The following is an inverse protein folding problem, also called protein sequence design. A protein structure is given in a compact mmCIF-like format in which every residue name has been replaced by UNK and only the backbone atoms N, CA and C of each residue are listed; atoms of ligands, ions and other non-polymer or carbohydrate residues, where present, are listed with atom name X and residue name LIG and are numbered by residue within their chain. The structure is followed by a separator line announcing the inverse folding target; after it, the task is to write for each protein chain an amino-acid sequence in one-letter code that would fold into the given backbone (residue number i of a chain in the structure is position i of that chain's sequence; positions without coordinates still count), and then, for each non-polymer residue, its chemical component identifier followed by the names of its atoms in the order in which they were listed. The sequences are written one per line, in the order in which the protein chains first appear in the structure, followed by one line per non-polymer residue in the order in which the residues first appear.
data_IF_993942148299
#
_entry.id   IF_993942148299
#
_cell.length_a   1.000
_cell.length_b   1.000
_cell.length_c   1.000
_cell.angle_alpha   90.00
_cell.angle_beta   90.00
_cell.angle_gamma   90.00
#
_symmetry.space_group_name_H-M   'P 1'
#
loop_
_entity.id
_entity.type
_entity.pdbx_description
1 polymer ?
#
# COMPACT_ATOMS: atom_id res chain seq x y z
N UNK A 1 20.05 9.57 0.62
CA UNK A 1 18.46 9.51 0.88
C UNK A 1 17.60 9.65 -0.12
N UNK A 2 16.30 8.28 -0.33
CA UNK A 2 15.98 8.16 -1.39
C UNK A 2 14.70 9.28 -1.64
N UNK A 3 14.85 10.02 -1.97
CA UNK A 3 13.61 11.19 -2.61
C UNK A 3 12.29 9.92 -3.72
N UNK A 4 11.20 9.84 -3.15
CA UNK A 4 10.60 9.14 -4.16
C UNK A 4 10.22 9.63 -5.44
N UNK A 5 10.26 9.00 -6.28
CA UNK A 5 9.61 9.57 -7.76
C UNK A 5 7.94 9.39 -8.10
N UNK A 6 7.53 8.74 -6.76
CA UNK A 6 5.87 9.02 -6.62
C UNK A 6 5.64 10.40 -6.10
N UNK A 7 4.59 11.28 -6.98
CA UNK A 7 4.76 12.64 -6.87
C UNK A 7 4.26 13.42 -5.40
N UNK A 8 3.23 12.29 -4.91
CA UNK A 8 2.53 12.58 -3.61
C UNK A 8 2.83 12.17 -2.61
N UNK A 9 3.98 11.57 -2.43
CA UNK A 9 4.78 11.40 -1.41
C UNK A 9 6.06 11.43 -0.86
N UNK A 10 6.68 11.52 -0.27
CA UNK A 10 7.86 12.59 0.27
C UNK A 10 9.42 10.90 0.24
N UNK A 11 9.10 10.17 1.05
CA UNK A 11 9.67 8.62 0.65
C UNK A 11 8.74 7.17 0.71
N UNK A 12 9.32 6.53 0.12
CA UNK A 12 9.22 4.91 0.37
C UNK A 12 9.70 4.60 1.27
N UNK A 13 8.71 3.45 2.18
CA UNK A 13 8.81 2.24 3.26
C UNK A 13 8.35 0.92 2.55
N UNK A 14 9.34 -0.05 2.70
CA UNK A 14 9.12 -1.53 1.98
C UNK A 14 9.64 -2.50 2.91
N UNK A 15 8.86 -2.43 4.28
CA UNK A 15 8.90 -3.58 5.18
C UNK A 15 8.70 -4.96 4.30
N UNK A 16 7.90 -5.18 2.95
CA UNK A 16 7.51 -5.94 2.11
C UNK A 16 7.79 -5.86 0.91
N UNK A 17 8.28 -6.69 0.20
CA UNK A 17 8.62 -6.67 -1.62
C UNK A 17 7.54 -7.84 -2.37
N UNK A 18 7.17 -7.46 -3.10
CA UNK A 18 7.04 -8.82 -4.06
C UNK A 18 5.39 -9.33 -4.26
N UNK A 19 4.31 -9.38 -4.42
CA UNK A 19 3.05 -9.44 -4.61
C UNK A 19 2.55 -10.80 -5.76
N UNK A 20 1.11 -11.36 -5.47
CA UNK A 20 0.56 -11.59 -6.48
C UNK A 20 -0.41 -10.95 -7.43
N UNK A 21 -0.73 -11.80 -8.67
CA UNK A 21 -1.85 -10.09 -9.62
C UNK A 21 -3.63 -11.28 -9.24
N UNK A 22 -4.10 -9.90 -8.56
CA UNK A 22 -5.67 -10.19 -8.29
C UNK A 22 -6.43 -9.42 -9.15
N UNK A 23 -6.27 -8.48 -10.04
CA UNK A 23 -7.07 -7.93 -10.86
C UNK A 23 -6.39 -7.84 -12.15
N UNK A 24 -7.45 -7.01 -12.96
CA UNK A 24 -6.95 -6.75 -14.73
C UNK A 24 -5.63 -5.18 -14.29
N UNK A 25 -6.40 -4.47 -12.88
CA UNK A 25 -5.21 -3.66 -12.78
C UNK A 25 -3.79 -4.00 -12.54
N UNK A 26 -3.25 -4.84 -12.31
CA UNK A 26 -2.17 -6.14 -11.85
C UNK A 26 -1.29 -5.64 -13.57
N UNK A 27 -2.35 -6.10 -14.48
CA UNK A 27 -1.55 -6.47 -15.55
C UNK A 27 0.04 -5.85 -15.51
N UNK A 28 -0.29 -4.49 -15.66
CA UNK A 28 1.25 -3.95 -16.27
C UNK A 28 1.83 -2.93 -14.69
N UNK A 29 1.74 -3.99 -14.08
CA UNK A 29 2.45 -3.34 -12.34
C UNK A 29 3.50 -3.22 -12.49
N UNK A 30 4.06 -2.12 -12.33
CA UNK A 30 5.74 -1.34 -12.32
C UNK A 30 6.43 -1.98 -11.21
N UNK A 31 5.68 -2.52 -10.30
CA UNK A 31 6.20 -2.86 -8.83
C UNK A 31 6.58 -4.35 -9.67
N UNK A 32 6.74 -5.26 -9.95
CA UNK A 32 6.95 -6.22 -10.80
C UNK A 32 7.95 -6.46 -11.67
N UNK A 33 8.16 -5.49 -12.44
CA UNK A 33 9.05 -5.00 -13.22
C UNK A 33 10.28 -4.11 -12.65
N UNK A 34 9.98 -3.61 -11.65
CA UNK A 34 11.33 -3.08 -11.05
C UNK A 34 11.65 -4.25 -10.21
N UNK A 35 11.08 -4.76 -9.18
CA UNK A 35 11.70 -6.27 -8.80
C UNK A 35 12.41 -7.17 -9.69
N UNK A 36 12.05 -7.60 -10.69
CA UNK A 36 12.15 -8.24 -12.07
C UNK A 36 13.77 -7.40 -12.17
N UNK A 37 13.75 -5.99 -12.54
CA UNK A 37 14.81 -5.58 -12.84
C UNK A 37 16.05 -5.61 -11.69
N UNK A 38 15.64 -5.12 -10.42
CA UNK A 38 16.59 -4.68 -9.46
C UNK A 38 17.26 -6.59 -8.86
N UNK A 39 16.17 -7.21 -9.60
CA UNK A 39 16.72 -8.38 -9.14
C UNK A 39 17.92 -9.11 -10.33
N UNK A 40 17.86 -9.19 -11.72
CA UNK A 40 18.62 -8.94 -12.32
C UNK A 40 20.43 -8.02 -12.49
N UNK A 41 19.99 -7.04 -11.38
CA UNK A 41 21.15 -6.09 -11.05
C UNK A 41 21.60 -6.23 -9.97
N UNK A 42 21.58 -7.88 -9.02
CA UNK A 42 22.06 -8.00 -8.08
C UNK A 42 21.76 -7.42 -6.64
N UNK A 43 20.60 -6.71 -6.69
CA UNK A 43 20.13 -6.12 -5.37
C UNK A 43 19.65 -6.94 -4.13
N UNK A 44 20.49 -7.63 -3.44
CA UNK A 44 20.16 -8.41 -2.25
C UNK A 44 18.54 -8.72 -2.09
N UNK A 45 17.83 -7.39 -1.59
CA UNK A 45 16.43 -7.24 -1.24
C UNK A 45 15.43 -7.58 -2.04
N UNK A 46 16.15 -8.13 -3.35
CA UNK A 46 15.19 -8.55 -4.68
C UNK A 46 15.04 -9.78 -5.28
N UNK A 47 16.34 -10.36 -4.76
CA UNK A 47 16.85 -11.66 -4.59
C UNK A 47 15.91 -12.71 -5.37
N UNK A 48 14.37 -13.18 -4.57
CA UNK A 48 13.26 -13.51 -4.47
C UNK A 48 12.44 -12.87 -6.06
N UNK A 49 12.73 -11.91 -6.32
CA UNK A 49 12.28 -11.31 -7.82
C UNK A 49 10.80 -10.26 -7.03
N UNK A 50 9.78 -11.05 -7.69
CA UNK A 50 8.54 -10.49 -7.26
C UNK A 50 7.52 -11.70 -6.27
N UNK A 51 8.54 -12.54 -5.98
CA UNK A 51 7.42 -13.12 -4.86
C UNK A 51 7.45 -12.44 -3.62
N UNK A 52 6.69 -12.50 -2.76
CA UNK A 52 6.49 -11.97 -1.11
C UNK A 52 7.80 -12.29 -0.23
N UNK A 53 8.68 -11.79 0.21
CA UNK A 53 9.62 -11.26 1.06
C UNK A 53 9.29 -10.08 2.37
N UNK A 54 9.28 -10.33 3.27
CA UNK A 54 9.76 -9.98 4.50
C UNK A 54 10.97 -8.93 4.68
N UNK A 55 11.01 -7.93 5.19
CA UNK A 55 12.19 -7.14 5.63
C UNK A 55 12.42 -6.62 7.22
N UNK A 56 12.49 -7.94 7.49
CA UNK A 56 12.97 -7.33 9.26
C UNK A 56 14.13 -6.75 9.65
N UNK A 57 14.78 -6.57 9.28
CA UNK A 57 16.12 -5.21 9.30
C UNK A 57 15.62 -4.07 8.87
N UNK A 58 14.38 -3.77 8.20
CA UNK A 58 14.27 -2.38 7.86
C UNK A 58 12.62 -1.97 8.28
N UNK A 59 11.78 -2.89 9.70
CA UNK A 59 11.14 -2.83 10.66
C UNK A 59 11.03 -1.31 10.73
N UNK A 60 12.28 -1.16 11.33
CA UNK A 60 11.86 0.46 12.28
C UNK A 60 13.05 1.63 11.32
N UNK A 61 13.31 1.63 10.36
CA UNK A 61 13.84 2.87 9.90
C UNK A 61 12.62 3.75 9.70
N UNK A 62 11.50 3.84 9.91
CA UNK A 62 11.04 5.48 9.61
C UNK A 62 11.21 6.06 11.10
N UNK A 63 11.91 5.39 11.83
CA UNK A 63 12.27 5.61 13.73
C UNK A 63 13.49 6.56 13.26
N UNK A 64 14.19 5.92 12.39
CA UNK A 64 15.72 6.77 12.20
C UNK A 64 15.56 7.97 11.51
N UNK A 65 14.54 8.32 10.79
CA UNK A 65 14.11 9.80 10.35
C UNK A 65 13.76 10.65 10.74
N UNK A 66 14.10 12.15 11.20
CA UNK A 66 13.79 12.85 12.17
C UNK A 66 13.43 13.73 11.78
N UNK A 67 13.31 13.90 10.46
CA UNK A 67 11.83 15.33 10.07
C UNK A 67 10.77 14.61 9.32
N UNK A 68 9.90 15.69 9.60
CA UNK A 68 8.42 15.05 9.27
C UNK A 68 8.15 14.65 7.89
N UNK A 69 7.73 13.93 7.41
CA UNK A 69 7.70 13.05 5.38
C UNK A 69 6.08 12.37 5.71
N UNK A 70 5.83 12.81 4.86
CA UNK A 70 4.63 11.79 4.32
C UNK A 70 4.73 10.50 3.37
N UNK A 71 4.92 9.24 3.93
CA UNK A 71 5.41 7.82 3.69
C UNK A 71 4.54 7.12 2.99
N UNK A 72 4.77 6.57 1.75
CA UNK A 72 4.31 5.28 1.19
C UNK A 72 4.57 4.29 1.62
N UNK A 73 4.04 3.20 1.92
CA UNK A 73 4.65 2.31 2.73
C UNK A 73 3.98 1.15 1.86
N UNK A 74 4.67 0.03 1.36
CA UNK A 74 4.64 -1.03 0.69
C UNK A 74 4.23 -0.34 -0.85
N UNK A 75 5.14 0.12 -1.27
CA UNK A 75 5.27 0.77 -2.48
C UNK A 75 5.51 -0.44 -4.15
N UNK A 76 6.34 -1.14 -3.53
CA UNK A 76 6.70 -2.43 -4.07
C UNK A 76 5.91 -3.84 -3.63
N UNK A 77 5.03 -3.99 -3.06
CA UNK A 77 4.33 -5.04 -2.66
C UNK A 77 2.49 -4.43 -2.32
N UNK A 78 1.77 -5.47 -1.76
CA UNK A 78 1.00 -5.38 -0.67
C UNK A 78 0.98 -5.61 0.85
N UNK A 79 0.75 -4.90 1.51
CA UNK A 79 0.89 -5.09 3.11
C UNK A 79 0.05 -6.19 3.26
N UNK A 80 -1.15 -6.28 2.52
CA UNK A 80 -2.26 -7.22 2.83
C UNK A 80 -2.49 -8.65 1.74
N UNK A 81 -1.06 -8.65 1.78
CA UNK A 81 -0.91 -10.01 0.62
C UNK A 81 -1.32 -11.45 1.56
N UNK A 82 -1.98 -12.39 1.05
CA UNK A 82 -1.71 -13.83 1.90
C UNK A 82 -0.91 -14.24 2.88
N UNK A 83 0.23 -14.35 2.11
CA UNK A 83 1.59 -14.61 2.25
C UNK A 83 2.23 -13.92 3.49
N UNK A 84 1.62 -12.61 3.95
CA UNK A 84 1.92 -12.13 4.79
C UNK A 84 1.73 -12.15 6.36
N UNK A 85 2.22 -12.70 7.15
CA UNK A 85 1.88 -12.89 8.58
C UNK A 85 1.00 -11.82 9.33
N UNK A 86 -0.08 -12.10 9.83
CA UNK A 86 -0.79 -10.87 10.32
C UNK A 86 0.51 -10.02 11.55
N UNK A 87 1.03 -11.25 12.20
CA UNK A 87 2.27 -10.44 13.18
C UNK A 87 2.68 -9.59 12.64
N UNK A 88 3.33 -9.71 11.32
CA UNK A 88 4.14 -9.01 10.79
C UNK A 88 3.56 -7.39 10.73
N UNK A 89 2.15 -7.75 10.04
CA UNK A 89 1.49 -6.40 9.53
C UNK A 89 1.38 -5.63 10.95
N UNK A 90 0.72 -6.14 12.10
CA UNK A 90 0.98 -5.22 13.57
C UNK A 90 2.15 -4.73 13.72
N UNK A 91 3.33 -5.26 13.56
CA UNK A 91 4.45 -4.63 13.84
C UNK A 91 4.98 -3.50 12.74
N UNK A 92 4.23 -3.62 11.59
CA UNK A 92 4.13 -2.50 10.89
C UNK A 92 3.58 -1.31 11.20
N UNK A 93 2.13 -1.78 11.82
CA UNK A 93 1.38 -0.72 12.31
C UNK A 93 2.04 -0.24 13.87
N UNK A 94 2.69 -0.40 14.35
CA UNK A 94 3.41 -0.71 15.24
C UNK A 94 4.52 0.47 15.54
N UNK A 95 5.31 0.11 14.46
CA UNK A 95 6.73 1.34 13.66
C UNK A 95 5.50 2.42 13.42
N UNK A 96 4.53 2.59 12.31
CA UNK A 96 3.57 3.85 11.77
C UNK A 96 3.42 4.69 13.67
N UNK A 97 2.90 3.87 14.41
CA UNK A 97 2.24 4.54 15.56
C UNK A 97 3.46 4.77 16.63
N UNK A 98 4.55 4.45 16.60
CA UNK A 98 5.76 4.75 17.54
C UNK A 98 6.15 6.74 16.25
N UNK A 99 6.21 5.90 15.12
CA UNK A 99 6.83 7.31 14.04
C UNK A 99 6.04 8.25 14.00
N UNK A 100 5.38 8.70 14.91
CA UNK A 100 3.86 9.54 15.34
C UNK A 100 4.30 11.12 14.39
N UNK A 101 5.54 11.27 14.40
CA UNK A 101 5.83 12.69 13.59
C UNK A 101 5.90 12.41 11.67
N UNK A 102 5.18 11.42 11.52
CA UNK A 102 5.54 10.73 10.04
C UNK A 102 3.66 10.74 9.81
N UNK A 103 3.25 10.87 8.65
CA UNK A 103 2.16 10.32 8.32
C UNK A 103 2.41 9.06 7.24
N UNK A 104 1.51 8.05 7.22
CA UNK A 104 1.87 7.54 6.22
C UNK A 104 0.91 6.58 5.12
N UNK A 105 0.80 6.26 4.48
CA UNK A 105 -0.02 5.85 3.47
C UNK A 105 0.19 4.39 3.31
N UNK A 106 -0.91 3.80 3.21
CA UNK A 106 -1.18 2.39 2.43
C UNK A 106 -2.10 2.23 1.74
N UNK A 107 -1.84 1.53 0.45
CA UNK A 107 -2.91 0.76 -0.65
C UNK A 107 -2.96 -0.26 -0.59
N UNK A 108 -4.24 -1.07 -0.95
CA UNK A 108 -4.37 -2.17 -1.20
C UNK A 108 -5.35 -2.68 -1.90
N UNK A 109 -5.00 -4.06 -2.22
CA UNK A 109 -5.97 -4.22 -4.00
C UNK A 109 -6.89 -5.32 -3.24
N UNK A 110 -6.16 -5.96 -2.16
CA UNK A 110 -6.69 -7.00 -1.16
C UNK A 110 -7.64 -7.08 -0.34
N UNK A 111 -8.37 -5.64 -0.26
CA UNK A 111 -9.68 -4.98 0.77
C UNK A 111 -10.93 -5.82 2.03
N UNK A 112 -10.64 -7.42 1.61
CA UNK A 112 -11.28 -8.02 2.35
C UNK A 112 -10.40 -8.68 3.39
N UNK A 113 -9.29 -8.78 3.55
CA UNK A 113 -7.92 -9.10 4.27
C UNK A 113 -8.28 -8.04 5.37
N UNK A 114 -7.56 -6.87 4.61
CA UNK A 114 -7.70 -5.53 5.11
C UNK A 114 -9.07 -5.44 6.21
N UNK A 115 -10.46 -5.58 5.80
CA UNK A 115 -11.33 -5.63 6.73
C UNK A 115 -11.44 -6.94 7.62
N UNK A 116 -11.22 -8.09 7.52
CA UNK A 116 -11.07 -9.10 8.55
C UNK A 116 -9.86 -8.56 9.46
N UNK A 117 -9.03 -7.82 9.30
CA UNK A 117 -7.88 -7.27 10.20
C UNK A 117 -8.34 -6.19 10.93
N UNK A 118 -8.98 -5.24 10.76
CA UNK A 118 -9.32 -3.96 10.96
C UNK A 118 -9.37 -3.57 12.31
N UNK A 119 -10.44 -5.12 12.82
CA UNK A 119 -10.79 -4.68 14.39
C UNK A 119 -9.49 -5.12 15.45
N UNK A 120 -8.44 -5.69 14.72
CA UNK A 120 -7.00 -6.59 15.27
C UNK A 120 -6.53 -5.16 15.13
N UNK A 121 -6.69 -3.96 14.51
CA UNK A 121 -5.49 -3.20 14.70
C UNK A 121 -5.98 -1.51 15.11
N UNK A 122 -5.31 -1.30 16.46
CA UNK A 122 -5.13 -0.03 16.97
C UNK A 122 -4.67 1.15 15.84
N UNK A 123 -6.08 1.86 15.07
CA UNK A 123 -5.38 2.54 13.93
C UNK A 123 -4.35 3.87 14.67
N UNK A 124 -3.47 3.62 13.55
CA UNK A 124 -3.08 5.09 14.43
C UNK A 124 -3.45 6.22 13.92
N UNK A 125 -3.40 7.18 14.01
CA UNK A 125 -3.95 9.12 13.24
C UNK A 125 -3.14 9.45 12.35
N UNK A 126 -2.26 9.02 12.40
CA UNK A 126 -1.08 9.05 11.05
C UNK A 126 -1.10 8.32 10.15
N UNK A 127 -1.65 7.06 9.84
CA UNK A 127 -2.32 6.30 9.37
C UNK A 127 -3.15 6.59 8.25
N UNK A 128 -3.01 6.62 7.19
CA UNK A 128 -4.13 6.83 6.04
C UNK A 128 -4.33 5.44 5.37
N UNK A 129 -5.26 4.76 5.18
CA UNK A 129 -5.67 3.79 4.85
C UNK A 129 -6.54 3.43 3.59
N UNK A 130 -6.02 3.44 2.25
CA UNK A 130 -6.55 3.72 0.97
C UNK A 130 -6.57 1.79 0.37
N UNK A 131 -7.86 1.92 -0.79
CA UNK A 131 -8.02 0.87 -1.69
C UNK A 131 -7.89 1.22 -3.18
N UNK A 132 -7.45 0.45 -3.72
CA UNK A 132 -7.12 0.96 -5.41
C UNK A 132 -8.52 0.30 -5.99
N UNK A 133 -9.31 0.58 -6.28
CA UNK A 133 -10.41 0.62 -7.55
C UNK A 133 -10.39 0.89 -8.50
N UNK A 134 -10.23 -0.11 -10.00
CA UNK A 134 -10.00 0.18 -11.65
C UNK A 134 -11.13 0.35 -12.16
N UNK A 135 -12.35 0.24 -11.65
CA UNK A 135 -14.01 0.22 -12.58
C UNK A 135 -14.89 -0.15 -11.50
N UNK A 136 -15.93 -0.01 -11.87
CA UNK A 136 -17.14 -0.51 -11.36
C UNK A 136 -17.10 -1.92 -10.87
N UNK A 137 -16.60 -3.04 -11.27
CA UNK A 137 -16.68 -4.63 -10.44
C UNK A 137 -15.78 -4.82 -9.61
N UNK A 138 -15.12 -3.29 -9.28
CA UNK A 138 -14.12 -3.17 -7.77
C UNK A 138 -14.52 -2.51 -6.84
N UNK A 139 -16.06 -1.67 -6.81
CA UNK A 139 -16.77 -0.62 -6.21
C UNK A 139 -16.49 -1.72 -4.73
N UNK A 140 -17.31 -2.62 -4.57
CA UNK A 140 -16.99 -3.43 -3.41
C UNK A 140 -15.68 -3.20 -2.27
N UNK A 141 -14.57 -2.95 -2.84
CA UNK A 141 -13.29 -2.69 -2.41
C UNK A 141 -13.78 -1.16 -1.27
N UNK A 142 -14.49 -0.40 -1.94
CA UNK A 142 -14.62 1.27 -1.29
C UNK A 142 -15.47 0.94 0.13
N UNK A 143 -16.75 -0.40 -0.09
CA UNK A 143 -17.39 -0.35 1.07
C UNK A 143 -16.47 -1.38 2.06
N UNK A 144 -16.06 -2.25 2.20
CA UNK A 144 -14.77 -2.36 3.06
C UNK A 144 -14.01 -1.91 3.32
N UNK A 145 -13.43 -0.56 2.66
CA UNK A 145 -12.69 0.38 3.22
C UNK A 145 -13.28 0.82 4.74
N UNK A 146 -14.66 1.56 4.05
CA UNK A 146 -15.50 2.39 5.08
C UNK A 146 -15.93 1.68 6.14
N UNK A 147 -15.74 0.57 6.33
CA UNK A 147 -16.01 -0.37 7.47
C UNK A 147 -14.92 -0.34 8.30
N UNK A 148 -14.00 -0.19 7.97
CA UNK A 148 -12.58 -0.21 8.69
C UNK A 148 -12.57 1.10 9.93
N UNK A 149 -11.82 0.36 10.83
CA UNK A 149 -11.36 1.32 11.80
C UNK A 149 -10.42 3.09 11.70
N UNK A 150 -9.97 3.44 10.34
CA UNK A 150 -8.97 3.86 9.76
C UNK A 150 -9.41 5.21 9.88
N UNK A 151 -8.89 6.42 10.44
CA UNK A 151 -9.03 7.74 11.19
C UNK A 151 -9.52 8.32 9.60
N UNK A 152 -8.03 8.27 8.37
CA UNK A 152 -8.14 8.85 7.30
C UNK A 152 -8.46 7.82 6.33
N UNK A 153 -9.26 7.69 5.56
CA UNK A 153 -9.59 6.83 4.38
C UNK A 153 -9.95 7.68 3.20
N UNK A 154 -8.63 7.09 1.60
CA UNK A 154 -8.50 7.58 0.70
C UNK A 154 -8.64 6.43 -0.28
N UNK A 155 -9.24 6.96 -1.97
CA UNK A 155 -9.19 6.16 -2.79
C UNK A 155 -8.40 6.30 -3.68
N UNK A 156 -7.70 5.21 -4.27
CA UNK A 156 -7.12 5.11 -5.78
C UNK A 156 -7.62 4.75 -6.65
N UNK A 157 -8.08 5.55 -7.61
CA UNK A 157 -8.74 4.94 -8.81
C UNK A 157 -8.03 4.81 -10.00
N UNK A 158 -7.18 3.67 -9.79
CA UNK A 158 -5.84 3.80 -10.56
C UNK A 158 -5.34 1.76 -10.46
N UNK A 159 -5.08 1.35 -11.37
CA UNK A 159 -5.70 2.29 -12.83
C UNK A 159 -6.93 2.18 -13.41
N UNK A 160 -7.32 3.34 -13.86
CA UNK A 160 -8.73 3.49 -14.45
C UNK A 160 -9.12 3.40 -15.42
N UNK A 161 -9.59 1.85 -15.50
CA UNK A 161 -9.55 0.84 -16.85
C UNK A 161 -10.97 1.00 -17.14
N UNK A 162 -11.83 1.53 -16.70
CA UNK A 162 -13.10 1.20 -16.70
C UNK A 162 -13.97 2.72 -16.07
N UNK A 163 -15.28 2.83 -16.25
CA UNK A 163 -16.43 3.53 -15.55
C UNK A 163 -16.48 3.17 -13.90
N UNK A 164 -16.54 4.20 -13.25
CA UNK A 164 -16.70 4.11 -12.23
C UNK A 164 -18.13 4.79 -11.81
N UNK A 165 -19.37 4.21 -12.34
CA UNK A 165 -20.57 5.24 -12.15
C UNK A 165 -21.26 5.05 -10.57
N UNK A 166 -20.98 3.93 -10.04
CA UNK A 166 -21.63 3.95 -9.04
C UNK A 166 -20.59 3.74 -7.52
N UNK A 167 -19.89 5.16 -7.53
CA UNK A 167 -18.69 5.07 -6.43
C UNK A 167 -19.99 6.09 -5.01
N UNK A 168 -19.70 5.21 -3.56
CA UNK A 168 -20.21 5.98 -2.86
C UNK A 168 -19.17 6.43 -2.00
N UNK A 169 -19.21 7.82 -2.03
CA UNK A 169 -17.85 8.32 -1.24
C UNK A 169 -17.74 8.60 0.16
N UNK A 170 -19.00 8.55 0.73
CA UNK A 170 -19.68 8.70 2.51
C UNK A 170 -18.55 8.42 3.08
N UNK A 171 -18.00 9.22 3.83
CA UNK A 171 -16.82 8.52 5.01
C UNK A 171 -15.40 8.70 4.42
N UNK A 172 -15.44 9.18 3.04
CA UNK A 172 -14.06 8.75 2.10
C UNK A 172 -13.30 10.48 1.91
N UNK A 173 -11.89 10.37 2.91
CA UNK A 173 -11.46 11.70 3.16
C UNK A 173 -10.59 11.84 1.61
N UNK A 174 -10.40 11.39 0.80
CA UNK A 174 -9.57 11.50 -0.02
C UNK A 174 -9.48 10.84 -1.45
N UNK A 175 -9.27 11.26 -2.97
CA UNK A 175 -9.11 10.40 -3.95
C UNK A 175 -8.15 10.72 -4.73
N UNK A 176 -7.27 9.89 -5.66
CA UNK A 176 -6.85 10.33 -6.64
C UNK A 176 -7.19 9.62 -7.24
N UNK A 177 -6.79 10.23 -8.73
CA UNK A 177 -7.25 9.76 -9.72
C UNK A 177 -6.10 9.56 -10.88
N UNK A 178 -5.73 8.40 -11.54
CA UNK A 178 -5.18 7.90 -12.42
C UNK A 178 -5.53 7.05 -13.75
N UNK A 179 -4.96 7.62 -14.74
CA UNK A 179 -4.66 6.15 -15.98
C UNK A 179 -3.71 5.07 -15.89
N UNK A 180 -3.93 4.47 -16.90
CA UNK A 180 -2.76 3.12 -16.72
C UNK A 180 -1.62 3.85 -17.16
N UNK A 181 -0.69 3.23 -16.34
CA UNK A 181 0.88 3.65 -16.71
C UNK A 181 1.71 2.30 -17.14
N UNK A 182 2.60 2.63 -18.19
CA UNK A 182 3.23 1.52 -18.33
C UNK A 182 3.31 1.36 -19.86
N UNK A 183 3.66 0.37 -20.73
CA UNK A 183 3.52 -0.04 -22.46
C UNK A 183 2.52 -1.29 -22.15
#
# INVERSE_FOLDING_TARGET
MATSKIEWTDATWNPVTGCSKISPGCKNCYAERMALRLKAMGVEKYSNGFNVSLHEDVLETPLTWTSPRFIFVNSMSDLFHEDVPKDFIFRVFDTMSKAHWHQFQILTKRSERLLNLSDQIDWPKNVWMGVSVENDKYGFRIDHLRQTGAYIKFLSLEPLLGPLTKLDLANIDWVIVGGESGP
#
